data_IF_245707632359
#
_entry.id   IF_245707632359
#
_cell.length_a   1.000
_cell.length_b   1.000
_cell.length_c   1.000
_cell.angle_alpha   90.00
_cell.angle_beta   90.00
_cell.angle_gamma   90.00
#
_symmetry.space_group_name_H-M   'P 1'
#
loop_
_entity.id
_entity.type
_entity.pdbx_description
1 polymer ?
#
# COMPACT_ATOMS: atom_id res chain seq x y z
N UNK A 1 5.66 11.27 -23.64
CA UNK A 1 4.57 11.47 -24.40
C UNK A 1 3.64 10.96 -23.15
N UNK A 2 2.51 11.09 -23.17
CA UNK A 2 1.83 10.58 -22.41
C UNK A 2 1.22 8.81 -22.87
N UNK A 3 1.92 8.35 -22.09
CA UNK A 3 1.47 6.73 -22.64
C UNK A 3 0.16 6.35 -21.62
N UNK A 4 0.32 6.51 -20.75
CA UNK A 4 -1.14 6.04 -20.01
C UNK A 4 -2.25 6.39 -20.36
N UNK A 5 -2.53 7.90 -20.67
CA UNK A 5 -3.96 8.71 -21.04
C UNK A 5 -4.11 7.86 -22.16
N UNK A 6 -3.52 6.97 -23.00
CA UNK A 6 -4.01 6.24 -24.53
C UNK A 6 -5.20 5.04 -23.53
N UNK A 7 -4.96 4.84 -22.64
CA UNK A 7 -5.84 4.00 -22.16
C UNK A 7 -7.17 4.44 -21.18
N UNK A 8 -7.29 5.66 -21.07
CA UNK A 8 -8.36 5.96 -20.37
C UNK A 8 -9.76 5.82 -20.55
N UNK A 9 -10.53 5.69 -21.13
CA UNK A 9 -11.58 5.12 -22.56
C UNK A 9 -11.74 3.74 -21.80
N UNK A 10 -10.62 2.69 -21.77
CA UNK A 10 -10.68 1.16 -21.16
C UNK A 10 -10.77 1.13 -19.98
N UNK A 11 -9.95 2.18 -19.33
CA UNK A 11 -10.43 1.95 -17.98
C UNK A 11 -11.59 3.01 -17.13
N UNK A 12 -11.87 3.68 -17.88
CA UNK A 12 -13.29 4.20 -17.51
C UNK A 12 -14.55 2.94 -17.57
N UNK A 13 -14.48 2.39 -18.82
CA UNK A 13 -15.23 0.84 -18.95
C UNK A 13 -15.19 -0.12 -18.30
N UNK A 14 -13.98 -0.16 -17.93
CA UNK A 14 -13.79 -1.04 -16.84
C UNK A 14 -14.19 -0.77 -15.31
N UNK A 15 -14.04 0.13 -14.99
CA UNK A 15 -14.73 0.66 -13.39
C UNK A 15 -16.23 0.58 -13.67
N UNK A 16 -16.58 1.13 -14.55
CA UNK A 16 -17.86 1.07 -14.95
C UNK A 16 -18.55 -0.48 -15.04
N UNK A 17 -18.35 -1.05 -15.48
CA UNK A 17 -18.05 -2.35 -15.47
C UNK A 17 -18.27 -3.29 -14.17
N UNK A 18 -17.51 -3.05 -13.83
CA UNK A 18 -16.98 -3.49 -12.55
C UNK A 18 -18.11 -2.86 -11.22
N UNK A 19 -18.39 -1.49 -11.50
CA UNK A 19 -19.91 -0.81 -10.84
C UNK A 19 -20.73 -1.42 -10.77
N UNK A 20 -21.54 -2.33 -11.79
CA UNK A 20 -22.07 -2.85 -12.31
C UNK A 20 -22.34 -4.35 -12.08
N UNK A 21 -21.39 -4.80 -11.91
CA UNK A 21 -21.29 -6.36 -11.68
C UNK A 21 -21.67 -6.97 -10.80
N UNK A 22 -22.67 -8.39 -11.02
CA UNK A 22 -23.32 -8.80 -9.71
C UNK A 22 -22.53 -9.87 -9.61
N UNK A 23 -21.96 -9.99 -8.53
CA UNK A 23 -21.27 -11.21 -8.18
C UNK A 23 -22.39 -12.58 -7.70
N UNK A 24 -21.79 -13.85 -8.65
CA UNK A 24 -22.16 -15.07 -7.85
C UNK A 24 -22.11 -15.44 -6.80
N UNK A 25 -20.86 -15.31 -6.23
CA UNK A 25 -19.93 -16.01 -5.98
C UNK A 25 -19.99 -15.22 -4.03
N UNK A 26 -20.93 -14.83 -3.67
CA UNK A 26 -21.52 -13.95 -2.23
C UNK A 26 -21.88 -15.19 -1.66
N UNK A 27 -20.81 -14.58 -0.17
CA UNK A 27 -20.85 -15.19 1.13
C UNK A 27 -21.69 -14.76 1.59
N UNK A 28 -22.34 -15.72 2.33
CA UNK A 28 -23.63 -15.64 2.80
C UNK A 28 -23.94 -15.98 4.69
N UNK A 29 -22.96 -15.10 5.30
CA UNK A 29 -23.02 -15.76 7.04
C UNK A 29 -24.14 -16.20 7.15
N UNK A 30 -23.85 -17.41 8.13
CA UNK A 30 -25.06 -17.24 9.31
C UNK A 30 -25.13 -16.50 10.43
N UNK A 31 -26.38 -16.41 10.78
CA UNK A 31 -26.67 -15.99 12.39
C UNK A 31 -25.37 -16.22 13.42
N UNK A 32 -24.49 -17.05 13.54
CA UNK A 32 -23.69 -17.36 14.76
C UNK A 32 -22.43 -17.27 14.10
N UNK A 33 -22.03 -17.30 12.70
CA UNK A 33 -20.99 -17.11 12.30
C UNK A 33 -20.18 -15.65 12.54
N UNK A 34 -18.92 -15.98 12.68
CA UNK A 34 -18.20 -14.77 13.21
C UNK A 34 -18.06 -13.93 11.87
N UNK A 35 -18.02 -12.50 12.25
CA UNK A 35 -18.73 -11.30 11.22
C UNK A 35 -17.55 -11.28 10.18
N UNK A 36 -17.74 -11.13 8.87
CA UNK A 36 -16.78 -11.20 8.12
C UNK A 36 -15.86 -9.68 7.88
N UNK A 37 -16.80 -9.02 8.40
CA UNK A 37 -15.63 -7.55 9.10
C UNK A 37 -14.62 -7.23 9.90
N UNK A 38 -14.39 -8.49 10.21
CA UNK A 38 -13.40 -9.04 11.32
C UNK A 38 -13.48 -8.40 12.63
N UNK A 39 -14.91 -8.02 13.46
CA UNK A 39 -15.33 -7.21 14.64
C UNK A 39 -14.80 -8.39 15.20
N UNK A 40 -14.28 -9.56 15.52
CA UNK A 40 -14.39 -10.46 16.60
C UNK A 40 -16.13 -10.42 17.13
N UNK A 41 -16.69 -10.13 16.32
CA UNK A 41 -18.33 -10.55 17.12
C UNK A 41 -19.10 -11.50 15.86
N UNK A 42 -20.04 -12.04 16.84
CA UNK A 42 -21.31 -13.18 15.40
C UNK A 42 -21.75 -12.02 15.17
N UNK A 43 -22.17 -12.41 13.87
CA UNK A 43 -22.64 -12.12 12.75
C UNK A 43 -24.09 -10.87 13.32
N UNK A 44 -25.06 -11.70 13.94
CA UNK A 44 -26.20 -11.13 14.83
C UNK A 44 -25.61 -10.11 15.65
N UNK A 45 -24.92 -9.84 15.71
CA UNK A 45 -24.47 -9.24 17.28
C UNK A 45 -23.77 -7.58 16.03
N UNK A 46 -23.43 -7.99 14.75
CA UNK A 46 -22.61 -7.19 14.22
C UNK A 46 -23.15 -6.51 13.01
N UNK A 47 -23.60 -7.01 11.92
CA UNK A 47 -23.97 -7.03 10.24
C UNK A 47 -25.26 -7.60 9.86
N UNK A 48 -25.69 -8.66 10.39
CA UNK A 48 -26.90 -9.20 10.08
C UNK A 48 -28.35 -8.34 10.04
N UNK A 49 -28.37 -6.76 10.16
CA UNK A 49 -29.60 -5.86 10.02
C UNK A 49 -28.37 -5.07 8.88
N UNK A 50 -27.50 -5.19 8.85
CA UNK A 50 -26.53 -4.55 7.39
C UNK A 50 -26.83 -4.82 5.72
N UNK A 51 -27.62 -4.19 4.84
CA UNK A 51 -27.44 -4.73 4.05
C UNK A 51 -26.75 -4.81 3.03
N UNK A 52 -25.40 -5.20 3.77
CA UNK A 52 -23.74 -5.28 3.00
C UNK A 52 -23.28 -7.29 2.38
N UNK A 53 -23.30 -6.57 0.96
CA UNK A 53 -22.93 -7.61 0.93
C UNK A 53 -21.23 -7.97 1.10
N UNK A 54 -20.52 -9.35 1.27
CA UNK A 54 -19.47 -10.12 1.33
C UNK A 54 -19.33 -10.62 0.16
N UNK A 55 -17.66 -10.51 0.05
CA UNK A 55 -17.21 -11.82 -1.22
C UNK A 55 -16.06 -12.57 -0.37
N UNK A 56 -15.81 -13.80 -0.21
CA UNK A 56 -14.64 -14.42 0.03
C UNK A 56 -13.65 -14.26 -0.68
N UNK A 57 -13.00 -13.77 -0.15
CA UNK A 57 -11.13 -13.55 -0.86
C UNK A 57 -10.12 -14.75 -0.71
N UNK A 58 -9.48 -15.89 -1.58
CA UNK A 58 -8.74 -17.06 -2.08
C UNK A 58 -7.97 -16.47 -0.54
N UNK A 59 -7.29 -17.69 -0.34
CA UNK A 59 -6.15 -17.48 0.79
C UNK A 59 -6.73 -17.86 1.82
N UNK A 60 -5.74 -18.29 3.27
CA UNK A 60 -6.00 -18.26 4.41
C UNK A 60 -4.63 -18.05 4.86
N UNK A 61 -5.00 -17.18 5.56
CA UNK A 61 -4.10 -17.07 6.84
C UNK A 61 -3.26 -18.14 7.91
N UNK A 62 -2.05 -17.89 8.60
CA UNK A 62 -1.65 -19.24 9.60
C UNK A 62 -2.88 -19.59 10.65
N UNK A 63 -3.74 -18.32 10.60
CA UNK A 63 -4.70 -18.94 11.92
C UNK A 63 -6.30 -19.17 11.47
N UNK A 64 -6.05 -20.10 10.14
CA UNK A 64 -7.01 -20.24 9.44
C UNK A 64 -7.83 -19.47 9.03
N UNK A 65 -7.83 -17.81 9.14
CA UNK A 65 -8.60 -17.11 8.76
C UNK A 65 -8.84 -16.35 7.20
N UNK A 66 -9.53 -15.89 6.78
CA UNK A 66 -9.42 -15.67 5.19
C UNK A 66 -9.94 -13.84 5.28
N UNK A 67 -9.93 -12.89 4.34
CA UNK A 67 -10.20 -11.76 4.14
C UNK A 67 -11.88 -12.15 3.31
N UNK A 68 -12.51 -11.16 3.77
CA UNK A 68 -13.68 -10.73 2.99
C UNK A 68 -13.80 -9.56 2.80
N UNK A 69 -14.41 -9.40 1.40
CA UNK A 69 -14.58 -8.19 1.10
C UNK A 69 -15.91 -7.84 0.77
N UNK A 70 -15.78 -6.38 1.30
CA UNK A 70 -17.09 -5.72 1.63
C UNK A 70 -17.28 -4.85 0.28
N UNK A 71 -18.36 -5.63 -0.29
CA UNK A 71 -18.64 -5.09 -1.28
C UNK A 71 -18.38 -3.58 -1.81
N UNK A 72 -19.19 -2.87 -0.84
CA UNK A 72 -20.31 -1.34 -0.96
C UNK A 72 -19.31 -0.30 -0.82
N UNK A 73 -17.71 -0.97 -0.24
CA UNK A 73 -17.13 -0.18 0.22
C UNK A 73 -16.29 -0.37 -0.83
N UNK A 74 -16.23 -1.43 -1.94
CA UNK A 74 -15.23 -1.34 -3.17
C UNK A 74 -16.23 -0.66 -4.67
N UNK A 75 -17.25 -0.58 -4.05
CA UNK A 75 -18.10 0.40 -4.87
C UNK A 75 -17.71 1.85 -4.92
N UNK A 76 -17.74 2.02 -3.10
CA UNK A 76 -17.01 3.67 -3.14
C UNK A 76 -15.65 3.46 -3.55
N UNK A 77 -14.82 2.63 -3.75
CA UNK A 77 -13.85 3.11 -4.18
C UNK A 77 -13.39 3.07 -6.04
N UNK A 78 -14.54 2.70 -6.32
CA UNK A 78 -14.51 2.61 -8.02
C UNK A 78 -15.35 3.50 -8.60
N UNK A 79 -15.79 4.50 -7.70
CA UNK A 79 -16.62 5.33 -7.89
C UNK A 79 -15.84 6.80 -7.50
N UNK A 80 -15.01 6.76 -6.72
CA UNK A 80 -13.92 7.63 -6.24
C UNK A 80 -13.07 7.73 -7.88
N UNK A 81 -12.57 6.69 -8.02
CA UNK A 81 -11.49 6.18 -9.10
C UNK A 81 -12.31 6.53 -10.57
N UNK A 82 -13.65 6.26 -10.54
CA UNK A 82 -14.43 6.82 -11.55
C UNK A 82 -14.17 8.25 -12.03
N UNK A 83 -14.26 8.91 -10.45
CA UNK A 83 -14.75 10.29 -10.84
C UNK A 83 -13.32 11.09 -11.27
N UNK A 84 -12.11 10.72 -10.59
CA UNK A 84 -10.70 11.01 -10.97
C UNK A 84 -10.51 10.98 -12.40
N UNK A 85 -10.71 9.62 -13.03
CA UNK A 85 -10.17 9.66 -14.37
C UNK A 85 -11.03 10.44 -14.87
N UNK A 86 -12.42 10.45 -14.96
CA UNK A 86 -13.06 11.81 -15.42
C UNK A 86 -12.49 13.21 -15.18
N UNK A 87 -12.21 14.24 -14.73
CA UNK A 87 -11.83 14.54 -14.21
C UNK A 87 -10.37 14.76 -15.08
N UNK A 88 -9.59 13.98 -14.98
CA UNK A 88 -8.46 13.77 -16.02
C UNK A 88 -8.41 13.50 -17.17
N UNK A 89 -9.67 13.21 -17.34
CA UNK A 89 -9.76 12.87 -18.63
C UNK A 89 -9.90 14.24 -19.76
N UNK A 90 -10.69 14.96 -19.01
CA UNK A 90 -10.78 16.49 -19.25
C UNK A 90 -9.61 17.40 -19.50
N UNK A 91 -8.83 16.98 -18.42
CA UNK A 91 -7.62 17.98 -17.57
C UNK A 91 -6.39 17.63 -17.94
N UNK A 92 -6.17 17.56 -19.28
CA UNK A 92 -4.30 17.41 -19.84
C UNK A 92 -3.09 17.45 -18.98
N UNK A 93 -3.65 18.09 -18.36
CA UNK A 93 -2.20 18.68 -17.42
C UNK A 93 -3.06 19.88 -15.91
N UNK A 94 -2.35 19.24 -14.95
CA UNK A 94 -3.19 20.06 -13.81
C UNK A 94 -1.47 20.21 -12.71
N UNK A 95 -1.42 20.94 -11.57
CA UNK A 95 -0.73 21.61 -10.89
C UNK A 95 -0.58 20.12 -9.55
N UNK A 96 0.67 20.34 -9.18
CA UNK A 96 0.68 19.03 -8.09
C UNK A 96 0.16 19.22 -7.06
N UNK A 97 -0.62 20.18 -6.39
CA UNK A 97 -1.34 20.71 -5.49
C UNK A 97 -2.88 19.95 -5.95
N UNK A 98 -3.30 20.02 -6.97
CA UNK A 98 -4.48 19.80 -7.24
C UNK A 98 -4.70 17.68 -7.48
N UNK A 99 -3.01 17.45 -8.02
CA UNK A 99 -2.86 16.01 -7.88
C UNK A 99 -2.66 15.33 -6.53
N UNK A 100 -2.28 16.20 -5.36
CA UNK A 100 -2.25 15.82 -4.05
C UNK A 100 -3.46 15.67 -3.20
N UNK A 101 -4.75 16.38 -4.00
CA UNK A 101 -5.67 16.45 -3.51
C UNK A 101 -6.28 15.00 -3.82
N UNK A 102 -6.22 14.65 -5.67
CA UNK A 102 -6.59 13.63 -5.79
C UNK A 102 -6.08 12.27 -5.61
N UNK A 103 -4.79 12.51 -5.24
CA UNK A 103 -4.33 11.36 -4.40
C UNK A 103 -4.87 10.98 -2.87
N UNK A 104 -5.09 12.47 -2.34
CA UNK A 104 -6.11 12.03 -0.85
C UNK A 104 -7.16 11.64 -1.00
N UNK A 105 -8.21 11.77 -2.00
CA UNK A 105 -9.21 11.41 -2.15
C UNK A 105 -9.04 9.86 -2.54
N UNK A 106 -8.32 9.74 -3.65
CA UNK A 106 -8.36 8.19 -3.67
C UNK A 106 -8.07 7.32 -2.25
N UNK A 107 -6.46 7.81 -1.59
CA UNK A 107 -6.21 6.74 -0.16
C UNK A 107 -6.88 7.20 0.77
N UNK A 108 -7.76 8.12 0.90
CA UNK A 108 -9.15 8.09 1.60
C UNK A 108 -10.20 6.72 1.75
N UNK A 109 -10.31 6.51 0.12
CA UNK A 109 -11.26 5.60 -0.06
C UNK A 109 -10.41 4.14 0.09
N UNK A 110 -9.54 4.03 -0.58
CA UNK A 110 -8.59 2.85 0.02
C UNK A 110 -8.84 2.61 1.07
N UNK A 111 -8.17 3.44 2.26
CA UNK A 111 -7.88 3.22 3.52
C UNK A 111 -9.45 2.63 4.11
N UNK A 112 -10.67 2.89 4.01
CA UNK A 112 -11.46 2.46 4.05
C UNK A 112 -11.84 1.00 3.66
N UNK A 113 -11.68 0.68 2.75
CA UNK A 113 -11.43 -0.73 2.09
C UNK A 113 -10.22 -1.56 2.75
N UNK A 114 -9.17 -1.21 2.69
CA UNK A 114 -7.66 -1.91 3.56
C UNK A 114 -7.78 -1.97 4.92
N UNK A 115 -8.59 -1.09 5.63
CA UNK A 115 -8.60 -1.20 6.99
C UNK A 115 -9.81 -1.92 7.45
N UNK A 116 -10.60 -2.29 6.82
CA UNK A 116 -11.53 -3.46 6.64
C UNK A 116 -10.92 -4.88 6.56
N UNK A 117 -10.18 -4.77 5.48
CA UNK A 117 -9.19 -5.88 5.40
C UNK A 117 -8.28 -6.24 6.66
N UNK A 118 -7.47 -5.13 7.09
CA UNK A 118 -6.67 -5.59 7.82
C UNK A 118 -7.33 -6.17 9.17
N UNK A 119 -8.80 -6.02 9.42
CA UNK A 119 -9.28 -6.78 10.38
C UNK A 119 -9.44 -8.24 10.94
N UNK A 120 -9.29 -8.75 9.71
CA UNK A 120 -9.09 -10.15 9.36
C UNK A 120 -7.55 -10.75 9.32
N UNK A 121 -6.92 -9.68 8.19
CA UNK A 121 -5.38 -10.39 8.69
C UNK A 121 -4.81 -10.43 9.94
N UNK A 122 -3.67 -11.13 10.38
CA UNK A 122 -2.95 -11.15 11.71
C UNK A 122 -2.04 -9.99 12.33
N UNK A 123 -2.16 -9.06 10.83
CA UNK A 123 -1.57 -7.69 11.13
C UNK A 123 -1.50 -7.26 12.66
N UNK A 124 -0.85 -6.97 12.95
CA UNK A 124 -0.83 -5.61 14.35
C UNK A 124 0.01 -4.69 14.61
N UNK A 125 -0.55 -3.82 15.37
CA UNK A 125 0.64 -2.42 15.32
C UNK A 125 2.09 -3.37 15.66
N UNK A 126 3.30 -2.91 15.52
CA UNK A 126 4.33 -3.52 16.19
C UNK A 126 4.95 -4.49 14.83
N UNK A 127 4.11 -4.71 14.19
CA UNK A 127 4.64 -5.99 12.55
C UNK A 127 5.10 -4.76 12.00
N UNK A 128 6.62 -5.11 11.59
CA UNK A 128 7.20 -4.49 10.37
C UNK A 128 7.75 -5.42 9.19
N UNK A 129 7.00 -6.12 9.02
CA UNK A 129 7.95 -7.36 8.16
C UNK A 129 7.86 -7.08 6.94
N UNK A 130 6.83 -5.83 6.40
CA UNK A 130 6.08 -5.30 4.89
C UNK A 130 7.51 -4.16 4.97
N UNK A 131 7.92 -3.85 5.90
CA UNK A 131 8.81 -2.70 5.90
C UNK A 131 10.43 -2.69 5.74
N UNK A 132 10.70 -4.23 5.13
CA UNK A 132 12.27 -5.08 4.87
C UNK A 132 11.77 -5.07 3.55
N UNK A 133 10.39 -4.94 2.26
CA UNK A 133 10.65 -4.70 1.18
C UNK A 133 11.10 -3.78 -0.14
N UNK A 134 11.33 -4.04 -0.59
CA UNK A 134 11.54 -2.91 -1.85
C UNK A 134 10.07 -2.75 -2.13
N UNK A 135 9.84 -1.28 -2.19
CA UNK A 135 8.34 -0.97 -2.22
C UNK A 135 8.74 0.34 -3.42
N UNK A 136 7.78 0.11 -4.61
CA UNK A 136 7.59 1.15 -5.48
C UNK A 136 7.30 2.42 -5.42
N UNK A 137 7.26 3.49 -5.70
CA UNK A 137 6.78 4.96 -5.04
C UNK A 137 6.54 5.66 -6.72
N UNK A 138 5.71 6.22 -6.98
CA UNK A 138 5.38 7.16 -7.52
C UNK A 138 5.74 8.70 -6.98
N UNK A 139 5.67 9.60 -8.15
CA UNK A 139 6.19 10.69 -7.82
C UNK A 139 5.58 11.61 -6.81
N UNK A 140 4.01 11.56 -7.30
CA UNK A 140 2.72 12.37 -6.39
C UNK A 140 2.78 11.64 -4.86
N UNK A 141 3.23 10.23 -4.97
CA UNK A 141 3.09 9.79 -3.52
C UNK A 141 4.47 10.32 -2.35
N UNK A 142 5.79 10.32 -3.29
CA UNK A 142 7.41 10.77 -2.74
C UNK A 142 6.57 12.48 -2.48
N UNK A 143 5.72 13.54 -2.91
CA UNK A 143 5.55 14.56 -2.80
C UNK A 143 4.49 14.36 -1.55
N UNK A 144 3.95 13.86 -1.39
CA UNK A 144 2.69 13.81 -0.03
C UNK A 144 3.40 13.34 1.01
N UNK A 145 4.56 12.24 0.94
CA UNK A 145 5.15 11.69 1.66
C UNK A 145 6.70 13.03 2.68
N UNK A 146 6.78 13.57 1.31
CA UNK A 146 8.32 15.15 1.88
C UNK A 146 7.18 16.23 2.53
N UNK A 147 5.79 16.32 2.32
CA UNK A 147 4.85 17.10 2.81
C UNK A 147 4.95 16.76 4.77
N UNK A 148 5.16 15.55 5.23
CA UNK A 148 5.20 15.38 6.38
C UNK A 148 6.62 15.28 7.06
N UNK A 149 7.17 15.54 6.36
CA UNK A 149 8.90 15.01 6.69
C UNK A 149 9.03 16.38 7.96
N UNK A 150 9.83 15.62 9.25
CA UNK A 150 10.21 16.67 10.24
C UNK A 150 11.50 16.37 10.55
N UNK A 151 12.13 17.22 11.45
CA UNK A 151 13.58 17.04 11.47
C UNK A 151 13.70 15.48 12.37
N UNK A 152 12.72 15.50 13.01
CA UNK A 152 12.74 13.62 13.90
C UNK A 152 12.69 12.50 12.32
N UNK A 153 11.80 12.69 11.47
CA UNK A 153 11.48 11.58 10.54
C UNK A 153 13.11 11.58 9.44
N UNK A 154 13.24 12.83 9.28
CA UNK A 154 14.81 13.14 8.65
C UNK A 154 15.98 12.21 9.81
N UNK A 155 16.25 13.06 10.34
CA UNK A 155 17.12 12.05 11.43
C UNK A 155 16.59 10.47 11.65
N UNK A 156 15.51 9.53 11.26
CA UNK A 156 15.42 8.40 11.39
C UNK A 156 15.89 7.86 10.05
N UNK A 157 15.43 8.51 9.21
CA UNK A 157 15.45 8.41 7.65
C UNK A 157 17.47 8.04 7.76
N UNK A 158 18.53 8.60 8.58
CA UNK A 158 19.51 8.97 8.51
C UNK A 158 20.09 7.31 8.67
N UNK A 159 19.42 7.75 10.48
CA UNK A 159 20.03 6.50 10.79
C UNK A 159 20.00 5.25 10.11
N UNK A 160 18.46 4.76 9.42
CA UNK A 160 18.44 3.90 8.69
C UNK A 160 19.39 3.52 7.57
N UNK A 161 19.78 4.76 6.87
CA UNK A 161 20.74 4.75 5.28
C UNK A 161 21.90 4.11 6.34
N UNK A 162 22.35 4.52 7.79
CA UNK A 162 23.67 4.21 8.09
C UNK A 162 23.39 2.47 8.17
N UNK A 163 21.81 2.26 9.01
CA UNK A 163 22.05 0.70 9.24
C UNK A 163 22.01 0.00 7.84
N UNK A 164 21.03 0.44 6.88
CA UNK A 164 21.62 -0.33 5.13
C UNK A 164 22.72 -0.27 4.68
N UNK A 165 23.67 0.30 5.37
CA UNK A 165 25.02 0.68 4.66
C UNK A 165 26.10 -0.59 5.32
N UNK A 166 26.00 -1.18 6.90
CA UNK A 166 26.09 -1.79 7.71
C UNK A 166 26.00 -3.45 7.63
N UNK A 167 24.38 -3.13 6.71
CA UNK A 167 23.76 -4.79 6.42
C UNK A 167 24.55 -5.25 5.01
N UNK A 168 24.97 -4.17 4.17
CA UNK A 168 24.85 -4.57 3.12
C UNK A 168 26.50 -5.01 2.80
N UNK A 169 27.10 -4.77 4.29
CA UNK A 169 28.66 -5.48 4.12
C UNK A 169 28.69 -6.35 4.96
N UNK A 170 27.38 -7.14 4.89
CA UNK A 170 27.29 -8.75 5.55
C UNK A 170 27.45 -9.67 4.68
N UNK A 171 28.37 -10.39 4.82
CA UNK A 171 28.82 -11.56 3.61
C UNK A 171 27.16 -12.54 3.53
N UNK A 172 27.03 -12.63 1.91
CA UNK A 172 25.36 -13.68 1.99
C UNK A 172 26.04 -14.50 2.57
N UNK A 173 27.11 -15.46 2.94
CA UNK A 173 27.08 -16.53 3.58
C UNK A 173 27.16 -17.07 4.99
N UNK A 174 27.28 -15.45 5.43
CA UNK A 174 25.96 -15.10 7.01
C UNK A 174 24.61 -14.89 6.95
N UNK A 175 24.02 -15.18 5.89
CA UNK A 175 23.07 -14.73 5.51
C UNK A 175 21.76 -16.03 6.12
N UNK A 176 20.77 -16.43 6.33
CA UNK A 176 19.64 -17.60 6.49
C UNK A 176 19.27 -17.41 5.21
N UNK A 177 20.05 -18.43 4.07
CA UNK A 177 19.56 -18.39 2.83
C UNK A 177 17.54 -18.90 2.61
N UNK A 178 17.33 -19.33 3.52
CA UNK A 178 16.07 -19.61 3.34
C UNK A 178 15.13 -18.71 4.36
N UNK A 179 15.40 -17.05 4.75
CA UNK A 179 14.93 -16.35 4.82
C UNK A 179 14.32 -14.95 3.85
N UNK A 180 12.98 -15.23 4.03
CA UNK A 180 12.51 -13.67 3.03
C UNK A 180 12.75 -12.33 2.93
N UNK A 181 14.14 -12.46 3.93
CA UNK A 181 14.10 -11.56 3.99
C UNK A 181 15.79 -11.02 4.31
N UNK A 182 16.71 -11.90 3.69
CA UNK A 182 17.92 -11.98 3.20
C UNK A 182 18.68 -11.18 2.21
N UNK A 183 17.41 -11.33 1.17
CA UNK A 183 17.33 -9.99 -0.10
C UNK A 183 17.49 -8.80 0.33
N UNK A 184 16.38 -8.70 1.37
CA UNK A 184 16.25 -7.26 1.72
C UNK A 184 15.67 -6.38 3.09
N UNK A 185 17.72 -7.06 3.20
CA UNK A 185 17.29 -6.35 4.91
C UNK A 185 17.55 -4.92 5.38
N UNK A 186 17.47 -4.22 4.00
CA UNK A 186 17.85 -2.63 4.32
C UNK A 186 16.23 -2.56 4.68
N UNK A 187 16.34 -1.60 6.09
CA UNK A 187 14.95 -1.28 6.60
C UNK A 187 14.43 -0.39 5.90
N UNK A 188 12.67 0.23 5.43
CA UNK A 188 12.43 1.19 5.19
C UNK A 188 12.92 3.00 5.59
N UNK A 189 13.00 3.28 4.46
CA UNK A 189 13.54 4.76 5.16
C UNK A 189 12.63 5.36 6.23
N UNK A 190 11.15 4.87 5.93
CA UNK A 190 10.45 5.49 6.98
C UNK A 190 9.91 4.51 7.98
N UNK A 191 10.85 3.86 8.54
CA UNK A 191 10.93 2.54 9.54
C UNK A 191 11.50 3.30 11.10
N UNK A 192 10.29 3.72 11.94
CA UNK A 192 11.25 3.71 13.37
C UNK A 192 11.35 2.08 14.01
N UNK A 193 12.54 1.64 13.27
CA UNK A 193 13.20 0.83 14.16
C UNK A 193 12.90 0.21 15.50
N UNK A 194 12.59 1.17 16.54
CA UNK A 194 13.52 1.44 18.09
C UNK A 194 11.56 0.80 18.49
N UNK A 195 10.59 1.46 17.92
CA UNK A 195 9.10 1.54 18.45
C UNK A 195 8.35 0.78 16.97
N UNK A 196 9.01 0.13 16.45
CA UNK A 196 8.72 -1.11 15.21
C UNK A 196 7.37 -0.39 14.49
N UNK A 197 7.39 1.43 14.55
CA UNK A 197 6.55 1.66 13.24
C UNK A 197 6.77 2.75 12.01
N UNK A 198 5.99 2.91 11.47
CA UNK A 198 6.22 3.77 10.43
C UNK A 198 5.84 5.32 11.16
N UNK A 199 6.89 6.26 10.36
CA UNK A 199 6.97 7.39 10.94
C UNK A 199 5.98 8.11 10.16
N UNK A 200 4.92 7.86 8.61
CA UNK A 200 4.13 8.27 7.80
C UNK A 200 3.32 6.87 7.81
N UNK A 201 2.73 6.80 8.72
CA UNK A 201 1.71 5.42 8.89
C UNK A 201 0.56 5.68 8.04
N UNK A 202 -0.13 6.57 8.09
CA UNK A 202 -1.49 7.20 7.54
C UNK A 202 -1.05 7.75 6.01
N UNK A 203 0.11 8.35 5.66
CA UNK A 203 0.55 8.71 4.75
C UNK A 203 1.04 7.78 3.77
N UNK A 204 1.34 6.39 3.85
CA UNK A 204 1.97 5.48 3.33
C UNK A 204 1.83 5.34 1.73
N UNK A 205 2.52 4.39 0.98
CA UNK A 205 2.60 5.10 -0.20
C UNK A 205 1.10 3.50 -0.39
N UNK A 206 0.67 3.04 -1.83
CA UNK A 206 -0.13 2.50 -2.34
C UNK A 206 0.18 1.11 -2.02
N UNK A 207 1.42 0.41 -2.67
CA UNK A 207 2.00 -0.52 -1.98
C UNK A 207 2.10 -1.24 -0.88
N UNK A 208 2.68 -0.66 0.25
CA UNK A 208 1.78 -0.49 1.83
C UNK A 208 0.80 -0.76 2.03
N UNK A 209 -0.05 -0.21 1.85
CA UNK A 209 -1.71 -0.80 2.02
C UNK A 209 -2.49 -1.98 1.68
N UNK A 210 -1.76 -2.75 0.34
CA UNK A 210 -1.77 -3.96 -0.33
C UNK A 210 -0.83 -5.39 0.52
N UNK A 211 -0.09 -4.76 1.33
CA UNK A 211 1.09 -5.96 1.94
C UNK A 211 -0.06 -6.56 3.13
N UNK A 212 -0.54 -7.07 3.13
CA UNK A 212 -0.66 -8.33 4.65
C UNK A 212 0.63 -9.20 5.22
N UNK A 213 0.73 -9.52 6.26
CA UNK A 213 1.36 -10.55 6.54
C UNK A 213 0.51 -12.12 7.02
N UNK A 214 0.80 -12.78 6.57
CA UNK A 214 0.01 -14.17 6.50
C UNK A 214 0.20 -15.16 8.01
N UNK A 215 1.66 -14.93 8.18
CA UNK A 215 2.05 -15.80 9.17
C UNK A 215 1.99 -15.35 10.19
N UNK A 216 2.37 -16.03 11.90
CA UNK A 216 1.51 -16.17 13.12
C UNK A 216 2.59 -14.62 13.41
N UNK A 217 2.28 -13.32 14.03
CA UNK A 217 2.55 -11.74 14.29
C UNK A 217 3.98 -11.76 14.93
N UNK A 218 4.33 -13.03 15.59
CA UNK A 218 5.73 -13.12 16.50
C UNK A 218 6.73 -12.98 15.19
N UNK A 219 6.53 -13.84 13.89
CA UNK A 219 7.54 -13.82 13.14
C UNK A 219 7.85 -12.49 12.35
N UNK A 220 6.79 -11.44 12.81
CA UNK A 220 6.98 -10.08 11.90
C UNK A 220 8.31 -9.64 12.37
N UNK A 221 8.84 -9.44 13.43
CA UNK A 221 9.96 -8.96 14.14
C UNK A 221 11.15 -9.67 13.94
N UNK A 222 11.15 -10.95 13.72
CA UNK A 222 12.34 -12.08 13.60
C UNK A 222 13.11 -11.62 12.20
N UNK A 223 14.46 -10.98 12.08
CA UNK A 223 15.79 -10.50 11.35
C UNK A 223 15.73 -11.54 10.05
N UNK A 224 15.84 -12.91 10.79
CA UNK A 224 15.89 -14.25 9.80
C UNK A 224 14.82 -14.93 9.68
N UNK A 225 13.91 -14.52 10.34
CA UNK A 225 12.45 -15.27 10.06
C UNK A 225 11.85 -15.49 8.51
N UNK A 226 11.40 -16.71 7.85
CA UNK A 226 10.54 -16.61 6.96
C UNK A 226 9.60 -16.22 6.96
N UNK A 227 8.84 -14.65 6.56
CA UNK A 227 7.86 -13.70 6.36
C UNK A 227 7.22 -14.16 5.27
N UNK A 228 5.98 -14.57 5.36
CA UNK A 228 5.01 -14.87 3.82
C UNK A 228 4.37 -13.36 3.84
N UNK A 229 4.04 -12.67 2.87
CA UNK A 229 3.61 -11.11 2.41
C UNK A 229 2.85 -12.40 1.73
N UNK A 230 1.06 -11.33 2.15
CA UNK A 230 0.08 -12.06 1.04
C UNK A 230 -0.26 -10.78 0.12
N UNK A 231 -0.22 -10.37 -0.57
CA UNK A 231 -0.90 -9.36 -1.66
C UNK A 231 -2.16 -9.13 -2.08
N UNK A 232 -2.91 -7.79 -1.72
CA UNK A 232 -4.35 -8.09 -1.89
C UNK A 232 -4.45 -7.56 -3.97
N UNK A 233 -4.66 -8.63 -4.49
CA UNK A 233 -4.65 -8.13 -6.31
C UNK A 233 -5.93 -7.68 -6.75
N UNK A 234 -7.05 -7.52 -5.46
CA UNK A 234 -8.24 -7.50 -6.05
C UNK A 234 -8.34 -6.25 -6.64
N UNK A 235 -7.75 -4.98 -6.35
CA UNK A 235 -7.55 -4.04 -7.03
C UNK A 235 -6.30 -3.01 -7.00
N UNK A 236 -5.45 -3.85 -6.88
CA UNK A 236 -3.51 -3.55 -7.65
C UNK A 236 -3.65 -3.11 -8.77
N UNK A 237 -4.42 -3.42 -9.96
CA UNK A 237 -4.29 -2.84 -10.99
C UNK A 237 -5.11 -1.73 -11.38
N UNK A 238 -6.00 -1.58 -11.26
CA UNK A 238 -6.77 -0.49 -11.75
C UNK A 238 -6.09 0.82 -10.85
N UNK A 239 -5.76 0.48 -9.49
CA UNK A 239 -5.64 2.00 -8.36
C UNK A 239 -4.05 2.24 -8.90
N UNK A 240 -3.16 1.20 -9.42
CA UNK A 240 -1.91 1.58 -10.47
C UNK A 240 -2.09 2.73 -11.51
N UNK A 241 -2.85 2.05 -11.77
CA UNK A 241 -3.41 2.64 -13.63
C UNK A 241 -3.74 4.26 -13.04
N UNK A 242 -4.71 4.42 -12.28
CA UNK A 242 -5.27 5.51 -11.37
C UNK A 242 -4.27 6.50 -10.71
N UNK A 243 -3.06 5.96 -10.07
CA UNK A 243 -2.09 6.66 -9.59
C UNK A 243 -0.61 7.19 -10.84
N UNK A 244 -1.11 6.08 -11.67
CA UNK A 244 0.21 6.80 -12.78
C UNK A 244 -0.64 7.88 -13.72
N UNK A 245 -1.78 7.89 -14.22
CA UNK A 245 -2.22 8.79 -15.01
C UNK A 245 -2.46 10.01 -13.72
N UNK A 246 -2.76 10.19 -12.72
CA UNK A 246 -2.53 11.15 -11.62
C UNK A 246 -0.82 11.71 -11.67
N UNK A 247 -0.09 11.08 -11.55
CA UNK A 247 1.36 11.63 -11.96
C UNK A 247 1.99 11.82 -13.17
N UNK A 248 1.44 11.06 -14.21
CA UNK A 248 1.67 11.52 -15.34
C UNK A 248 1.15 12.59 -15.83
N UNK A 249 -0.27 13.24 -15.33
CA UNK A 249 -0.94 14.38 -15.43
C UNK A 249 -0.14 15.87 -14.77
N UNK A 250 0.54 15.28 -13.51
CA UNK A 250 1.40 16.51 -13.13
C UNK A 250 2.33 16.56 -13.42
N UNK A 251 3.14 15.84 -13.89
CA UNK A 251 4.95 15.51 -13.91
C UNK A 251 5.14 15.48 -15.61
N UNK A 252 4.31 15.08 -16.69
CA UNK A 252 4.48 14.75 -17.85
C UNK A 252 5.18 13.19 -17.81
N UNK A 253 5.21 12.53 -17.17
CA UNK A 253 5.79 11.44 -17.06
C UNK A 253 5.44 10.46 -15.73
N UNK A 254 5.46 9.33 -16.09
CA UNK A 254 5.37 8.31 -15.17
C UNK A 254 6.27 7.71 -14.80
N UNK A 255 7.32 7.53 -13.75
CA UNK A 255 8.35 6.93 -13.05
C UNK A 255 8.03 5.91 -11.52
N UNK A 256 8.68 5.26 -11.54
CA UNK A 256 8.20 4.35 -10.32
C UNK A 256 9.94 4.16 -9.32
N UNK A 257 10.34 4.75 -8.40
CA UNK A 257 11.81 4.40 -7.86
C UNK A 257 11.30 3.82 -6.64
N UNK A 258 12.73 3.11 -5.87
CA UNK A 258 12.01 2.29 -4.58
C UNK A 258 11.89 3.88 -3.54
N UNK A 259 11.45 3.34 -2.20
CA UNK A 259 11.30 4.45 -1.31
C UNK A 259 12.99 4.37 -0.81
N UNK A 260 13.54 3.57 -0.85
CA UNK A 260 15.48 3.42 -0.92
C UNK A 260 16.04 4.09 -1.15
N UNK A 261 15.61 4.23 -2.53
CA UNK A 261 16.15 5.28 -3.89
C UNK A 261 15.72 6.56 -3.79
N UNK A 262 14.58 7.37 -3.48
CA UNK A 262 13.86 8.24 -2.82
C UNK A 262 14.88 9.16 -2.14
N UNK A 263 14.85 8.04 -0.70
CA UNK A 263 14.89 8.78 0.38
C UNK A 263 16.59 8.64 1.05
N UNK A 264 17.39 7.43 0.67
CA UNK A 264 18.54 7.61 1.00
C UNK A 264 19.56 7.51 0.19
N UNK A 265 19.26 7.76 -1.39
CA UNK A 265 20.40 8.36 -2.63
C UNK A 265 20.19 9.92 -2.75
N UNK A 266 19.10 10.55 -2.64
CA UNK A 266 19.07 11.59 -3.33
C UNK A 266 19.95 12.72 -2.51
N UNK A 267 20.58 12.33 -1.47
CA UNK A 267 21.64 12.95 -0.48
C UNK A 267 22.90 12.79 -1.17
N UNK A 268 23.00 11.97 -1.65
CA UNK A 268 24.23 11.56 -2.31
C UNK A 268 24.54 12.35 -3.41
N UNK A 269 23.66 12.35 -4.30
CA UNK A 269 23.71 12.69 -5.51
C UNK A 269 24.04 14.60 -5.51
N UNK A 270 23.20 14.92 -4.53
CA UNK A 270 23.18 16.57 -4.16
C UNK A 270 24.49 17.12 -3.51
N UNK A 271 24.94 16.17 -2.26
CA UNK A 271 25.94 16.17 -1.96
C UNK A 271 27.42 15.94 -2.69
N UNK A 272 27.50 14.80 -3.80
CA UNK A 272 28.67 14.98 -4.78
C UNK A 272 28.55 16.45 -5.33
N UNK A 273 27.28 17.06 -6.03
CA UNK A 273 27.13 18.32 -6.71
C UNK A 273 27.94 19.36 -6.05
N UNK A 274 27.26 19.52 -4.37
CA UNK A 274 28.50 20.45 -3.72
C UNK A 274 29.38 20.16 -3.25
N UNK A 275 30.37 19.46 -3.85
CA UNK A 275 31.57 19.05 -3.89
C UNK A 275 32.13 19.47 -5.26
N UNK A 276 31.31 19.16 -6.19
CA UNK A 276 32.16 19.98 -7.41
C UNK A 276 31.94 21.12 -7.59
N UNK A 277 30.76 21.51 -6.99
CA UNK A 277 31.20 23.50 -6.93
C UNK A 277 31.08 23.78 -5.53
#
# INVERSE_FOLDING_TARGET
MMEYRKNMDWLIQTIKRDLIFEYEDLYNPTRNDECPCGSGLKYKKCHMNSQIKWRKVDGMFHDGKTLYENIELKKGLLNTMLDIVLYLKENIRISEEKGLELIGDLFKSLDEVFKQLQKNAPCRKGCIACCFQPINLATIEESKIRNKLTKDIEKNINKNHQETKKRRKIPMSQINKNSSRAKYAEPCPMLDVENKKCTVYDDRPFTCRTYFVANSPDLCNMYDGKVTIYKNQGYQELVEIVISLIDETVFGCFELKTLHETFYKKKTFFNKLKLIF
#
